data_IF_088479932211
#
_entry.id   IF_088479932211
#
_cell.length_a   1.000
_cell.length_b   1.000
_cell.length_c   1.000
_cell.angle_alpha   90.00
_cell.angle_beta   90.00
_cell.angle_gamma   90.00
#
_symmetry.space_group_name_H-M   'P 1'
#
loop_
_entity.id
_entity.type
_entity.pdbx_description
1 polymer ?
#
# COMPACT_ATOMS: atom_id res chain seq x y z
N UNK A 1 3.12 -8.63 2.81
CA UNK A 1 3.69 -10.16 2.95
C UNK A 1 3.71 -10.20 4.39
N UNK A 2 3.16 -11.08 5.22
CA UNK A 2 3.45 -11.01 6.37
C UNK A 2 3.77 -12.53 6.81
N UNK A 3 4.64 -12.48 7.92
CA UNK A 3 5.90 -13.69 8.28
C UNK A 3 4.83 -14.68 9.60
N UNK A 4 4.54 -15.34 9.09
CA UNK A 4 3.87 -16.03 9.66
C UNK A 4 5.00 -17.78 10.55
N UNK A 5 4.95 -18.23 11.64
CA UNK A 5 5.56 -19.42 12.04
C UNK A 5 6.42 -20.13 11.26
N UNK A 6 5.24 -20.54 10.31
CA UNK A 6 5.49 -21.34 9.55
C UNK A 6 5.66 -21.16 7.68
N UNK A 7 6.07 -19.86 7.59
CA UNK A 7 6.49 -19.54 6.46
C UNK A 7 5.75 -18.02 6.14
N UNK A 8 5.63 -17.45 5.00
CA UNK A 8 4.90 -16.07 4.55
C UNK A 8 3.55 -16.17 4.04
N UNK A 9 2.62 -15.37 4.94
CA UNK A 9 1.11 -15.20 4.59
C UNK A 9 1.20 -13.74 2.84
N UNK A 10 0.78 -14.54 1.94
CA UNK A 10 0.45 -13.65 0.99
C UNK A 10 -1.30 -13.53 0.19
N UNK A 11 -1.21 -11.81 0.50
CA UNK A 11 -2.88 -12.34 0.10
C UNK A 11 -2.18 -10.87 -1.17
N UNK A 12 -3.07 -11.62 -2.06
CA UNK A 12 -3.21 -11.15 -3.86
C UNK A 12 -4.49 -11.00 -3.81
N UNK A 13 -4.79 -9.71 -4.27
CA UNK A 13 -6.05 -9.26 -5.04
C UNK A 13 -5.76 -8.74 -6.76
N UNK A 14 -6.95 -9.61 -7.26
CA UNK A 14 -6.84 -9.50 -9.29
C UNK A 14 -8.34 -9.18 -9.32
N UNK A 15 -8.26 -8.48 -10.60
CA UNK A 15 -9.64 -8.26 -11.18
C UNK A 15 -9.68 -10.05 -12.09
N UNK A 16 -9.15 -10.96 -12.45
CA UNK A 16 -8.87 -12.10 -12.79
C UNK A 16 -9.49 -13.24 -12.02
N UNK A 17 -9.72 -13.94 -12.10
CA UNK A 17 -9.54 -15.27 -11.09
C UNK A 17 -8.25 -15.74 -11.00
N UNK A 18 -7.34 -16.19 -10.23
CA UNK A 18 -6.07 -16.16 -9.59
C UNK A 18 -5.42 -17.92 -10.77
N UNK A 19 -5.19 -18.12 -11.61
CA UNK A 19 -4.93 -19.99 -11.69
C UNK A 19 -3.64 -20.34 -11.29
N UNK A 20 -4.45 -21.23 -10.74
CA UNK A 20 -3.33 -21.83 -9.18
C UNK A 20 -2.36 -22.90 -9.90
N UNK A 21 -3.04 -23.65 -11.07
CA UNK A 21 -1.72 -24.72 -11.59
C UNK A 21 -1.19 -24.26 -12.14
N UNK A 22 -0.45 -23.05 -12.50
CA UNK A 22 1.03 -22.44 -13.10
C UNK A 22 1.86 -22.70 -11.92
N UNK A 23 1.58 -22.63 -10.94
CA UNK A 23 2.53 -22.87 -9.44
C UNK A 23 3.61 -23.65 -9.98
N UNK A 24 4.36 -23.82 -9.15
CA UNK A 24 5.21 -25.20 -9.70
C UNK A 24 4.37 -25.92 -7.73
N UNK A 25 4.86 -27.42 -7.70
CA UNK A 25 4.46 -28.15 -6.55
C UNK A 25 5.46 -27.85 -5.47
N UNK A 26 4.35 -27.94 -4.40
CA UNK A 26 4.87 -27.64 -3.56
C UNK A 26 5.43 -26.10 -2.88
N UNK A 27 5.05 -24.84 -4.16
CA UNK A 27 5.32 -23.60 -3.96
C UNK A 27 4.51 -22.87 -2.47
N UNK A 28 2.78 -23.45 -2.91
CA UNK A 28 2.39 -23.38 -1.10
C UNK A 28 2.46 -24.00 -0.30
N UNK A 29 2.51 -23.68 0.93
CA UNK A 29 2.42 -24.32 2.23
C UNK A 29 1.18 -25.19 2.50
N UNK A 30 -0.13 -24.42 1.86
CA UNK A 30 -1.46 -25.13 2.31
C UNK A 30 -2.25 -24.60 1.04
N UNK A 31 -3.44 -25.07 1.34
CA UNK A 31 -4.73 -24.36 0.26
C UNK A 31 -4.87 -23.29 -0.01
N UNK A 32 -4.67 -22.28 -1.41
CA UNK A 32 -4.85 -21.16 -1.69
C UNK A 32 -6.30 -20.73 -1.43
N UNK A 33 -6.82 -19.80 -0.47
CA UNK A 33 -8.32 -19.40 -0.43
C UNK A 33 -8.69 -17.86 -1.75
N UNK A 34 -9.82 -18.40 -2.00
CA UNK A 34 -9.85 -17.45 -3.10
C UNK A 34 -11.83 -16.77 -2.61
N UNK A 35 -11.50 -15.13 -2.49
CA UNK A 35 -12.81 -15.19 -1.95
C UNK A 35 -13.15 -13.70 -3.03
N UNK A 36 -14.85 -13.69 -2.99
CA UNK A 36 -14.55 -12.50 -3.49
C UNK A 36 -14.54 -10.70 -2.97
N UNK A 37 -14.44 -9.70 -3.60
CA UNK A 37 -14.37 -8.35 -2.93
C UNK A 37 -15.46 -7.78 -2.56
N UNK A 38 -16.68 -8.04 -2.92
CA UNK A 38 -17.69 -7.17 -3.36
C UNK A 38 -18.43 -7.22 -1.94
N UNK A 39 -18.11 -7.60 -0.67
CA UNK A 39 -19.02 -7.29 0.55
C UNK A 39 -17.77 -6.16 1.21
N UNK A 40 -16.24 -6.27 1.15
CA UNK A 40 -15.73 -5.14 0.93
C UNK A 40 -16.24 -3.32 0.51
N UNK A 41 -16.45 -4.06 -1.01
CA UNK A 41 -16.63 -2.45 -1.52
C UNK A 41 -17.67 -2.37 -1.14
N UNK A 42 -18.75 -3.11 -0.74
CA UNK A 42 -20.36 -2.57 -0.77
C UNK A 42 -20.13 -1.85 1.03
N UNK A 43 -18.88 -2.48 1.74
CA UNK A 43 -18.59 -1.50 3.18
C UNK A 43 -18.37 -0.14 3.02
N UNK A 44 -17.72 0.43 1.73
CA UNK A 44 -17.09 1.53 1.46
C UNK A 44 -18.20 2.91 1.48
N UNK A 45 -18.68 3.08 2.53
CA UNK A 45 -19.82 4.25 2.37
C UNK A 45 -19.23 5.35 2.92
N UNK A 46 -20.03 6.42 2.83
CA UNK A 46 -19.18 8.09 2.97
C UNK A 46 -19.69 8.27 4.60
N UNK A 47 -18.69 8.62 5.12
CA UNK A 47 -19.16 8.67 6.73
C UNK A 47 -18.33 7.64 7.82
N UNK A 48 -18.17 6.45 6.74
CA UNK A 48 -18.08 5.40 7.59
C UNK A 48 -16.62 5.17 7.86
N UNK A 49 -16.16 4.63 9.07
CA UNK A 49 -15.02 4.45 9.57
C UNK A 49 -15.07 2.94 9.57
N UNK A 50 -13.43 2.54 9.02
CA UNK A 50 -12.94 1.11 8.69
C UNK A 50 -11.66 1.33 8.98
N UNK A 51 -11.04 -0.20 9.88
CA UNK A 51 -9.87 -0.24 10.03
C UNK A 51 -8.99 -0.64 8.38
N UNK A 52 -8.04 -0.15 8.58
CA UNK A 52 -6.98 -0.73 7.21
C UNK A 52 -5.44 -0.58 7.33
N UNK A 53 -5.27 -1.81 6.26
CA UNK A 53 -3.79 -1.62 6.14
C UNK A 53 -3.58 -0.71 5.15
N UNK A 54 -2.31 -0.96 4.91
CA UNK A 54 -1.67 -0.05 3.36
C UNK A 54 -0.05 -0.04 3.77
N UNK A 55 0.83 -1.19 2.51
CA UNK A 55 1.91 -1.01 2.62
C UNK A 55 1.87 -0.30 1.56
N UNK A 56 2.68 0.80 1.38
CA UNK A 56 3.07 1.70 0.31
C UNK A 56 5.09 2.31 0.35
N UNK A 57 4.96 2.52 -0.69
CA UNK A 57 6.75 3.65 -0.86
C UNK A 57 6.53 5.02 -1.14
N UNK A 58 6.72 5.51 0.73
CA UNK A 58 6.30 7.00 0.80
C UNK A 58 7.92 7.52 -0.04
N UNK A 59 7.40 8.26 -0.80
CA UNK A 59 8.56 8.67 -1.77
C UNK A 59 8.95 9.88 -1.97
N UNK A 60 9.63 11.19 -1.61
CA UNK A 60 9.75 12.29 -2.76
C UNK A 60 10.64 12.16 -3.74
N UNK A 61 10.78 13.69 -4.64
CA UNK A 61 11.58 13.84 -5.74
C UNK A 61 12.46 15.19 -5.06
N UNK A 62 13.92 14.81 -5.32
CA UNK A 62 14.83 15.48 -5.16
C UNK A 62 15.56 16.20 -6.02
N UNK A 63 15.66 17.51 -6.18
CA UNK A 63 16.73 17.76 -7.21
C UNK A 63 18.00 18.81 -6.82
N UNK A 64 19.17 18.10 -7.36
CA UNK A 64 20.44 18.71 -6.40
C UNK A 64 20.04 20.34 -7.08
N UNK A 65 21.02 20.88 -6.08
CA UNK A 65 20.66 22.54 -5.72
C UNK A 65 20.90 23.33 -7.70
N UNK A 66 22.27 22.55 -8.01
CA UNK A 66 22.33 23.63 -9.53
C UNK A 66 21.99 22.40 -10.88
N UNK A 67 21.26 21.59 -10.17
CA UNK A 67 20.59 20.55 -11.61
C UNK A 67 19.16 21.70 -12.32
N UNK A 68 19.38 21.65 -13.61
CA UNK A 68 18.62 22.04 -14.62
C UNK A 68 17.44 22.12 -14.57
N UNK A 69 15.98 23.41 -14.47
CA UNK A 69 14.89 23.47 -13.96
C UNK A 69 14.15 22.19 -14.64
N UNK A 70 14.23 21.76 -16.25
CA UNK A 70 14.18 20.70 -16.74
C UNK A 70 14.46 18.94 -16.52
N UNK A 71 15.36 19.17 -15.34
CA UNK A 71 15.96 17.86 -15.17
C UNK A 71 14.97 17.03 -14.21
N UNK A 72 14.87 15.73 -14.24
CA UNK A 72 14.14 14.83 -13.60
C UNK A 72 14.53 14.59 -11.94
N UNK A 73 14.14 15.20 -11.29
CA UNK A 73 14.54 15.08 -10.36
C UNK A 73 14.78 13.16 -10.07
N UNK A 74 15.70 12.88 -8.78
CA UNK A 74 16.08 11.62 -7.92
C UNK A 74 14.89 11.25 -6.79
N UNK A 75 14.20 10.19 -7.26
CA UNK A 75 13.58 9.70 -6.10
C UNK A 75 14.10 9.30 -4.86
N UNK A 76 13.62 9.87 -3.61
CA UNK A 76 14.29 9.02 -2.69
C UNK A 76 13.40 8.39 -1.66
N UNK A 77 13.72 7.74 -0.39
CA UNK A 77 11.92 7.41 0.37
C UNK A 77 11.93 8.27 1.48
N UNK A 78 10.94 7.87 2.05
CA UNK A 78 11.01 9.31 2.95
C UNK A 78 11.08 8.62 4.28
N UNK A 79 11.72 8.43 5.48
CA UNK A 79 12.17 7.40 6.74
C UNK A 79 11.84 8.07 7.78
N UNK A 80 11.21 9.54 7.78
CA UNK A 80 9.92 10.25 8.85
C UNK A 80 8.95 9.88 8.74
N UNK A 81 8.82 9.19 10.03
CA UNK A 81 7.43 9.01 10.46
C UNK A 81 6.34 10.40 10.24
N UNK A 82 6.51 11.28 10.47
CA UNK A 82 5.97 13.04 10.26
C UNK A 82 5.95 13.11 8.60
N UNK A 83 7.01 13.16 8.22
CA UNK A 83 6.87 13.13 6.39
C UNK A 83 5.96 12.26 5.67
N UNK A 84 6.23 11.07 6.40
CA UNK A 84 4.95 9.55 5.67
C UNK A 84 3.90 9.64 6.34
N UNK A 85 3.76 9.90 7.47
CA UNK A 85 1.87 10.50 7.47
C UNK A 85 1.64 11.42 7.01
N UNK A 86 2.15 12.50 6.73
CA UNK A 86 1.61 13.70 5.67
C UNK A 86 1.41 13.39 4.40
N UNK A 87 2.53 11.97 3.48
CA UNK A 87 2.16 11.46 2.30
C UNK A 87 0.96 10.66 2.36
N UNK A 88 0.52 9.63 3.52
CA UNK A 88 -0.61 9.20 4.00
C UNK A 88 -1.84 10.07 3.71
N UNK A 89 -1.74 11.41 4.38
CA UNK A 89 -2.86 12.05 4.66
C UNK A 89 -3.29 12.49 2.97
N UNK A 90 -2.37 13.58 2.70
CA UNK A 90 -2.50 13.62 1.06
C UNK A 90 -3.04 12.75 0.29
N UNK A 91 -2.35 11.28 0.15
CA UNK A 91 -2.44 10.25 -0.77
C UNK A 91 -4.33 9.59 -0.17
N UNK A 92 -4.22 9.87 0.93
CA UNK A 92 -5.68 9.43 1.62
C UNK A 92 -7.05 10.53 1.00
N UNK A 93 -6.88 11.38 0.97
CA UNK A 93 -7.66 12.35 0.26
C UNK A 93 -7.89 12.70 -0.97
N UNK A 94 -6.82 12.50 -2.03
CA UNK A 94 -6.72 12.46 -3.60
C UNK A 94 -7.36 10.63 -3.52
N UNK A 95 -7.70 10.13 -2.84
CA UNK A 95 -8.44 8.34 -3.00
C UNK A 95 -9.51 8.05 -2.03
N UNK A 96 -10.14 9.72 -1.63
CA UNK A 96 -11.52 9.32 -0.93
C UNK A 96 -11.37 9.02 0.33
N UNK A 97 -10.56 9.42 0.89
CA UNK A 97 -10.39 8.63 2.79
C UNK A 97 -9.89 9.64 3.22
N UNK A 98 -9.89 10.23 4.84
CA UNK A 98 -9.08 10.33 5.64
C UNK A 98 -8.83 9.53 6.54
N UNK A 99 -7.45 10.21 7.51
CA UNK A 99 -7.32 9.58 8.70
C UNK A 99 -7.47 10.65 9.92
N UNK A 100 -8.56 9.89 10.65
CA UNK A 100 -8.94 10.54 11.61
C UNK A 100 -8.36 10.90 12.80
N UNK A 101 -8.47 11.99 14.19
CA UNK A 101 -7.68 11.93 15.34
C UNK A 101 -7.85 10.31 15.88
N UNK A 102 -6.51 10.32 16.52
CA UNK A 102 -6.52 8.80 17.43
C UNK A 102 -6.48 9.58 18.92
N UNK A 103 -6.71 9.21 19.76
CA UNK A 103 -6.53 8.91 21.56
C UNK A 103 -5.42 9.71 22.15
N UNK A 104 -4.71 9.96 21.24
CA UNK A 104 -3.71 10.33 22.03
C UNK A 104 -3.22 12.61 20.96
N UNK A 105 -3.90 12.61 20.13
CA UNK A 105 -4.05 13.62 19.18
C UNK A 105 -3.48 13.57 18.09
N UNK A 106 -2.79 12.06 18.07
CA UNK A 106 -2.00 11.75 16.40
C UNK A 106 -2.64 11.64 15.81
N UNK A 107 -3.09 11.08 14.22
CA UNK A 107 -3.63 10.40 13.16
C UNK A 107 -3.89 8.90 13.99
N UNK A 108 -5.13 8.53 13.66
CA UNK A 108 -5.05 7.28 13.75
C UNK A 108 -4.42 6.01 13.67
N UNK A 109 -3.13 5.64 13.10
CA UNK A 109 -2.67 5.34 12.61
C UNK A 109 -1.03 5.11 13.24
N UNK A 110 -0.78 3.37 12.91
CA UNK A 110 0.72 3.12 13.63
C UNK A 110 1.78 3.38 12.37
N UNK A 111 2.62 3.39 12.07
CA UNK A 111 3.75 3.31 11.09
C UNK A 111 4.73 2.20 11.57
N UNK A 112 5.15 1.49 10.46
CA UNK A 112 6.25 0.91 10.59
C UNK A 112 7.13 0.59 8.97
N UNK A 113 8.23 0.23 9.52
CA UNK A 113 9.15 0.02 8.37
C UNK A 113 8.89 -1.12 8.08
N UNK A 114 8.79 -1.53 6.74
CA UNK A 114 9.20 -3.46 6.11
C UNK A 114 10.53 -3.26 5.76
N UNK A 115 10.93 -4.96 5.47
CA UNK A 115 12.59 -4.65 4.73
C UNK A 115 12.23 -4.16 3.36
N UNK A 116 13.36 -3.83 2.98
CA UNK A 116 13.48 -2.98 1.52
C UNK A 116 13.60 -4.15 0.32
N UNK A 117 12.69 -3.85 -0.31
CA UNK A 117 12.98 -5.15 -1.26
C UNK A 117 13.96 -4.48 -2.83
N UNK A 118 14.53 -4.85 -3.29
CA UNK A 118 15.86 -4.84 -4.15
C UNK A 118 15.27 -5.30 -5.46
N UNK A 119 15.00 -5.01 -6.99
CA UNK A 119 14.86 -5.31 -8.01
C UNK A 119 15.81 -4.96 -9.09
N UNK A 120 16.17 -5.63 -10.17
CA UNK A 120 16.45 -4.96 -11.40
C UNK A 120 15.18 -4.87 -12.66
N UNK A 121 15.76 -3.65 -13.29
CA UNK A 121 14.90 -3.72 -14.65
C UNK A 121 15.90 -2.95 -15.67
N UNK A 122 16.06 -3.60 -16.95
CA UNK A 122 16.57 -3.51 -18.17
C UNK A 122 16.25 -1.86 -18.77
N UNK A 123 16.80 -1.54 -19.03
CA UNK A 123 16.00 0.13 -19.93
C UNK A 123 17.14 0.36 -20.59
N UNK A 124 17.26 0.60 -21.77
CA UNK A 124 18.08 1.15 -23.39
C UNK A 124 19.57 0.02 -22.59
N UNK A 125 19.78 -1.29 -22.68
CA UNK A 125 20.43 -2.53 -22.41
C UNK A 125 21.52 -2.08 -21.07
N UNK A 126 20.66 -1.68 -20.38
CA UNK A 126 21.57 -1.77 -18.97
C UNK A 126 20.53 -1.69 -18.03
N UNK A 127 21.18 -2.83 -17.01
CA UNK A 127 20.18 -3.42 -15.66
C UNK A 127 20.61 -2.55 -14.63
N UNK A 128 19.54 -1.62 -14.69
CA UNK A 128 19.45 -0.80 -13.43
C UNK A 128 18.74 -1.04 -11.84
N UNK A 129 19.13 -1.20 -11.17
CA UNK A 129 19.10 -1.38 -9.25
C UNK A 129 17.90 -0.60 -9.58
N UNK A 130 16.91 -1.42 -8.74
CA UNK A 130 15.14 -0.58 -8.05
C UNK A 130 15.33 -1.06 -6.79
N UNK A 131 15.44 -0.14 -5.74
CA UNK A 131 14.96 -0.14 -4.44
C UNK A 131 13.76 0.36 -3.80
N UNK A 132 13.11 -0.29 -3.23
CA UNK A 132 11.90 0.14 -2.64
C UNK A 132 12.14 0.41 -1.03
N UNK A 133 12.23 1.03 -0.42
CA UNK A 133 11.32 1.18 0.83
C UNK A 133 10.16 0.88 1.58
N UNK A 134 9.97 -0.21 1.78
CA UNK A 134 8.27 0.15 1.69
C UNK A 134 7.75 0.43 3.01
N UNK A 135 7.02 0.89 3.59
CA UNK A 135 6.55 1.42 5.05
C UNK A 135 4.73 0.74 5.20
N UNK A 136 4.74 0.52 5.98
CA UNK A 136 2.99 -0.17 6.30
C UNK A 136 2.59 0.57 7.56
N UNK A 137 1.33 1.19 7.03
CA UNK A 137 0.02 2.02 7.87
C UNK A 137 -1.02 0.78 8.01
N UNK A 138 -0.98 0.98 9.59
CA UNK A 138 -1.78 0.07 10.05
C UNK A 138 -2.99 1.16 10.80
N UNK A 139 -4.12 1.09 11.14
CA UNK A 139 -4.66 2.04 11.53
C UNK A 139 -6.51 2.22 11.21
N UNK A 140 -7.19 2.89 11.41
CA UNK A 140 -8.61 3.85 11.23
C UNK A 140 -8.57 4.82 9.91
N UNK A 141 -9.05 4.72 9.22
CA UNK A 141 -9.83 5.77 8.12
C UNK A 141 -11.14 6.29 7.97
N UNK A 142 -11.85 6.71 7.58
CA UNK A 142 -13.27 7.48 6.96
C UNK A 142 -12.96 7.74 6.24
N UNK A 143 -13.98 6.95 5.11
CA UNK A 143 -14.55 7.19 3.65
C UNK A 143 -15.04 8.49 3.49
N UNK A 144 -14.32 9.22 2.55
CA UNK A 144 -14.97 10.74 1.98
C UNK A 144 -15.94 10.87 0.76
N UNK A 145 -15.43 9.97 -0.50
CA UNK A 145 -15.63 9.99 -1.65
C UNK A 145 -15.53 7.95 -1.62
N UNK A 146 -16.86 7.28 -1.63
CA UNK A 146 -17.40 6.33 -1.79
C UNK A 146 -16.39 6.38 -3.11
N UNK A 147 -16.51 6.36 -4.71
CA UNK A 147 -15.99 6.15 -5.44
C UNK A 147 -14.27 6.34 -5.58
N UNK A 148 -14.17 6.82 -5.52
CA UNK A 148 -12.52 7.57 -4.85
C UNK A 148 -11.94 6.59 -4.74
N UNK A 149 -12.94 6.13 -3.52
CA UNK A 149 -12.11 4.70 -2.37
C UNK A 149 -12.40 3.70 -3.18
N UNK A 150 -13.05 3.09 -3.76
CA UNK A 150 -13.56 1.95 -4.21
C UNK A 150 -12.50 1.83 -5.55
N UNK A 151 -12.12 2.71 -6.36
CA UNK A 151 -11.76 2.40 -7.37
C UNK A 151 -9.94 2.79 -6.76
N UNK A 152 -9.67 3.28 -5.58
CA UNK A 152 -8.17 3.10 -4.96
C UNK A 152 -7.94 1.56 -4.32
N UNK A 153 -8.97 1.35 -4.03
CA UNK A 153 -8.99 -0.20 -3.10
C UNK A 153 -9.24 -1.50 -4.53
N UNK A 154 -9.47 -0.88 -5.31
CA UNK A 154 -9.36 -2.09 -6.63
C UNK A 154 -7.97 -2.07 -7.43
N UNK A 155 -7.54 -0.40 -7.63
CA UNK A 155 -6.37 -0.72 -8.38
C UNK A 155 -4.65 -0.81 -7.71
N UNK A 156 -5.20 -0.49 -6.54
CA UNK A 156 -3.80 0.26 -5.18
C UNK A 156 -3.79 1.50 -5.18
N UNK A 157 -3.07 1.87 -3.88
CA UNK A 157 -2.82 3.45 -3.65
C UNK A 157 -1.18 3.46 -3.99
N UNK A 158 -0.88 4.49 -4.66
CA UNK A 158 0.62 4.43 -5.16
C UNK A 158 1.54 3.73 -5.59
N UNK A 159 2.80 4.09 -5.57
CA UNK A 159 3.95 3.40 -6.67
C UNK A 159 4.11 1.64 -5.86
N UNK A 160 5.14 1.38 -6.68
CA UNK A 160 5.51 0.13 -6.59
C UNK A 160 4.97 -0.99 -6.60
N UNK A 161 3.72 -0.65 -7.20
CA UNK A 161 2.50 -2.18 -7.11
C UNK A 161 2.75 -3.76 -7.03
N UNK A 162 3.73 -3.78 -8.44
CA UNK A 162 4.29 -5.39 -8.67
C UNK A 162 5.33 -5.65 -7.35
N UNK A 163 5.63 -4.90 -6.49
CA UNK A 163 6.81 -5.10 -5.24
C UNK A 163 6.31 -5.07 -4.26
N UNK A 164 4.83 -5.64 -4.09
CA UNK A 164 4.14 -5.79 -2.48
C UNK A 164 3.40 -4.39 -2.37
N UNK A 165 3.62 -3.35 -2.85
CA UNK A 165 2.67 -1.92 -2.49
C UNK A 165 1.35 -1.76 -2.71
N UNK A 166 1.04 -0.98 -2.25
CA UNK A 166 -0.43 -0.18 -2.48
C UNK A 166 -1.80 -0.90 -2.32
N UNK A 167 -1.75 -2.29 -2.15
CA UNK A 167 -2.75 -2.89 -1.44
C UNK A 167 -3.52 -2.21 -0.21
N UNK A 168 -4.26 -2.00 -0.28
CA UNK A 168 -5.63 -1.50 0.88
C UNK A 168 -6.40 -2.65 1.35
N UNK A 169 -6.09 -3.11 2.79
CA UNK A 169 -6.74 -4.44 3.03
C UNK A 169 -8.25 -3.85 4.27
N UNK A 170 -9.08 -3.89 4.18
CA UNK A 170 -10.22 -3.29 5.29
C UNK A 170 -10.74 -3.88 5.95
N UNK A 171 -10.98 -4.03 7.21
CA UNK A 171 -11.70 -4.77 7.98
C UNK A 171 -13.09 -3.06 9.03
N UNK A 172 -14.18 -3.79 9.40
CA UNK A 172 -15.11 -3.12 9.97
C UNK A 172 -14.30 -2.75 11.51
N UNK A 173 -14.39 -1.82 11.96
CA UNK A 173 -14.05 -1.11 13.68
C UNK A 173 -15.11 -1.76 13.89
N UNK A 174 -14.42 -2.92 15.32
CA UNK A 174 -14.59 -3.96 15.87
C UNK A 174 -15.34 -2.74 17.35
N UNK A 175 -16.61 -2.65 17.28
CA UNK A 175 -16.91 -2.11 18.76
C UNK A 175 -17.10 -3.08 19.67
N UNK A 176 -15.68 -2.08 20.57
CA UNK A 176 -15.31 -2.41 21.99
C UNK A 176 -15.88 -2.01 23.15
#
# INVERSE_FOLDING_TARGET
>A
MDSIRSGHLLLVQSSMPPDRGRLPDGYLAGEAQTRPIDGVLEAIIPGRSLMFRLTADPTRIVRAPDAPKEGRGRRVALHDPKEQLGRLARKGEQCGFVVPAGADGGMAVTVSPCPPVVGYKDENGKRNKITISPTRFDGRLVVTDARLFADAVRTGIGRARAYGCGLVSLAPVTAG
#
